data_IF_212941018712
#
_entry.id   IF_212941018712
#
_cell.length_a   1.000
_cell.length_b   1.000
_cell.length_c   1.000
_cell.angle_alpha   90.00
_cell.angle_beta   90.00
_cell.angle_gamma   90.00
#
_symmetry.space_group_name_H-M   'P 1'
#
loop_
_entity.id
_entity.type
_entity.pdbx_description
1 polymer ?
#
# COMPACT_ATOMS: atom_id res chain seq x y z
N UNK A 1 31.48 52.36 -34.37
CA UNK A 1 31.44 51.44 -33.41
C UNK A 1 30.34 50.26 -33.41
N UNK A 2 30.84 49.17 -34.21
CA UNK A 2 29.68 47.99 -34.14
C UNK A 2 29.68 46.98 -32.54
N UNK A 3 28.58 46.75 -31.99
CA UNK A 3 28.43 45.85 -30.85
C UNK A 3 27.99 44.99 -31.10
N UNK A 4 28.23 43.67 -31.55
CA UNK A 4 28.22 42.64 -31.64
C UNK A 4 27.37 42.43 -30.59
N UNK A 5 25.99 41.92 -30.48
CA UNK A 5 25.54 41.10 -29.37
C UNK A 5 25.32 39.81 -29.56
N UNK A 6 26.26 38.73 -28.94
CA UNK A 6 26.12 37.41 -28.45
C UNK A 6 24.80 36.94 -28.31
N UNK A 7 24.71 35.64 -29.32
CA UNK A 7 23.35 34.90 -29.49
C UNK A 7 23.12 34.11 -27.90
N UNK A 8 22.88 34.46 -26.97
CA UNK A 8 22.62 33.22 -25.78
C UNK A 8 21.73 31.79 -26.12
N UNK A 9 22.20 30.82 -26.22
CA UNK A 9 21.41 29.60 -26.38
C UNK A 9 20.96 29.29 -24.91
N UNK A 10 19.72 29.53 -24.84
CA UNK A 10 19.07 28.82 -23.54
C UNK A 10 18.98 27.42 -23.67
N UNK A 11 19.74 26.65 -22.76
CA UNK A 11 19.77 25.33 -23.46
C UNK A 11 18.54 25.07 -21.95
N UNK A 12 17.41 25.04 -22.01
CA UNK A 12 16.29 24.06 -21.12
C UNK A 12 17.08 22.72 -21.17
N UNK A 13 16.96 22.42 -19.68
CA UNK A 13 17.39 21.55 -19.28
C UNK A 13 15.76 20.55 -18.71
N UNK A 14 15.70 19.91 -19.86
CA UNK A 14 14.63 18.90 -19.62
C UNK A 14 15.14 17.99 -18.50
N UNK A 15 14.57 18.21 -17.17
CA UNK A 15 14.97 16.88 -16.28
C UNK A 15 13.99 15.76 -16.79
N UNK A 16 14.00 14.85 -16.52
CA UNK A 16 13.28 14.02 -16.66
C UNK A 16 12.43 13.68 -15.20
N UNK A 17 11.64 13.99 -15.24
CA UNK A 17 10.78 13.41 -14.09
C UNK A 17 10.95 11.92 -13.71
N UNK A 18 11.92 11.63 -13.17
CA UNK A 18 11.86 10.06 -13.17
C UNK A 18 10.32 9.78 -12.09
N UNK A 19 9.78 8.56 -12.94
CA UNK A 19 8.47 8.59 -12.75
C UNK A 19 8.15 8.23 -11.40
N UNK A 20 7.05 8.78 -10.61
CA UNK A 20 6.65 8.32 -9.50
C UNK A 20 6.80 6.71 -9.13
N UNK A 21 7.24 6.24 -8.56
CA UNK A 21 7.58 4.87 -8.46
C UNK A 21 5.95 4.37 -8.18
N UNK A 22 6.03 3.21 -9.31
CA UNK A 22 4.41 2.94 -9.19
C UNK A 22 4.51 1.54 -8.68
N UNK A 23 4.43 1.86 -7.63
CA UNK A 23 3.70 0.79 -6.13
C UNK A 23 2.87 0.10 -6.32
N UNK A 24 3.06 -0.91 -6.67
CA UNK A 24 1.37 -2.04 -6.87
C UNK A 24 1.31 -2.57 -5.36
N UNK A 25 -0.12 -2.96 -5.44
CA UNK A 25 -0.22 -3.75 -4.12
C UNK A 25 -0.79 -4.69 -4.72
N UNK A 26 0.29 -5.84 -3.72
CA UNK A 26 -0.19 -7.25 -4.32
C UNK A 26 -0.93 -7.81 -2.90
N UNK A 27 -2.14 -8.67 -3.18
CA UNK A 27 -2.86 -9.36 -1.96
C UNK A 27 -2.84 -10.86 -2.25
N UNK A 28 -2.87 -11.33 -0.94
CA UNK A 28 -2.43 -13.26 -0.52
C UNK A 28 -3.81 -13.17 0.55
N UNK A 29 -3.92 -14.15 0.65
CA UNK A 29 -4.77 -15.45 1.72
C UNK A 29 -3.93 -16.21 1.96
N UNK A 30 -3.56 -16.67 3.52
CA UNK A 30 -3.12 -17.61 3.90
C UNK A 30 -4.32 -17.90 4.41
N UNK A 31 -3.75 -19.69 4.91
CA UNK A 31 -4.35 -20.72 5.19
C UNK A 31 -4.24 -20.92 6.52
N UNK A 32 -3.75 -20.30 7.22
CA UNK A 32 -3.30 -20.34 9.09
C UNK A 32 -3.22 -18.75 9.74
N UNK A 33 -4.36 -18.96 10.62
CA UNK A 33 -3.79 -17.53 11.64
C UNK A 33 -2.05 -16.84 11.79
N UNK A 34 -2.35 -15.67 11.48
CA UNK A 34 -1.39 -14.92 11.39
C UNK A 34 -1.15 -13.95 13.13
N UNK A 35 -0.80 -14.99 13.85
CA UNK A 35 -0.51 -14.19 15.09
C UNK A 35 1.11 -14.12 15.14
N UNK A 36 0.93 -13.31 16.01
CA UNK A 36 2.91 -13.50 17.28
C UNK A 36 3.84 -13.37 15.84
N UNK A 37 4.71 -14.47 16.18
CA UNK A 37 6.24 -14.51 15.46
C UNK A 37 5.02 -14.78 14.01
N UNK A 38 4.27 -15.18 13.60
CA UNK A 38 4.00 -15.46 12.05
C UNK A 38 3.97 -14.32 11.41
N UNK A 39 3.25 -13.00 11.92
CA UNK A 39 3.23 -11.74 10.89
C UNK A 39 4.71 -11.34 10.74
N UNK A 40 5.39 -11.42 12.06
CA UNK A 40 6.83 -10.86 11.95
C UNK A 40 8.04 -11.50 11.61
N UNK A 41 7.87 -13.24 11.23
CA UNK A 41 8.56 -13.32 10.12
C UNK A 41 8.05 -13.38 8.69
N UNK A 42 6.98 -13.08 8.49
CA UNK A 42 6.29 -12.89 6.60
C UNK A 42 7.09 -11.23 6.85
N UNK A 43 6.92 -9.96 7.49
CA UNK A 43 6.59 -9.02 7.65
C UNK A 43 8.66 -8.77 7.53
N UNK A 44 9.62 -9.78 8.04
CA UNK A 44 10.94 -9.84 8.09
C UNK A 44 11.14 -10.22 6.43
N UNK A 45 10.74 -10.80 6.11
CA UNK A 45 10.92 -11.63 4.35
C UNK A 45 10.36 -10.96 3.33
N UNK A 46 9.60 -10.30 3.80
CA UNK A 46 8.75 -9.00 2.66
C UNK A 46 9.63 -7.46 2.88
N UNK A 47 10.23 -7.43 4.07
CA UNK A 47 11.04 -6.06 4.13
C UNK A 47 12.49 -6.43 3.55
N UNK A 48 12.79 -7.60 3.48
CA UNK A 48 14.22 -7.80 3.31
C UNK A 48 14.31 -8.00 1.68
N UNK A 49 13.04 -8.27 0.57
CA UNK A 49 12.90 -7.93 -0.69
C UNK A 49 12.78 -6.58 -0.93
N UNK A 50 11.91 -5.48 -0.05
CA UNK A 50 11.57 -3.93 -0.55
C UNK A 50 11.49 -3.74 0.83
N UNK A 51 12.90 -3.06 1.35
CA UNK A 51 13.08 -2.05 2.82
C UNK A 51 11.63 -1.32 3.31
N UNK A 52 11.41 -0.35 1.85
CA UNK A 52 10.47 0.95 1.83
C UNK A 52 9.50 0.15 1.71
N UNK A 53 8.98 -1.16 1.35
CA UNK A 53 7.18 -1.54 1.02
C UNK A 53 6.56 -1.50 2.65
N UNK A 54 5.50 -1.23 2.09
CA UNK A 54 4.29 -1.39 3.01
C UNK A 54 3.65 -2.53 3.26
N UNK A 55 3.39 -3.48 4.20
CA UNK A 55 2.45 -4.56 4.34
C UNK A 55 1.22 -4.05 5.10
N UNK A 56 0.50 -4.90 5.56
CA UNK A 56 -0.31 -5.22 6.07
C UNK A 56 -0.93 -6.27 6.58
N UNK A 57 -1.03 -6.92 7.47
CA UNK A 57 -1.34 -8.17 7.65
C UNK A 57 -2.72 -8.14 8.55
N UNK A 58 -4.06 -9.16 7.92
CA UNK A 58 -5.35 -9.28 9.16
C UNK A 58 -4.45 -10.68 9.30
N UNK A 59 -4.23 -10.68 10.54
CA UNK A 59 -4.34 -12.32 10.96
C UNK A 59 -5.62 -12.75 11.72
N UNK A 60 -6.46 -12.10 11.93
CA UNK A 60 -8.09 -12.83 11.54
C UNK A 60 -9.14 -13.38 10.57
N UNK A 61 -8.76 -12.39 9.80
CA UNK A 61 -9.19 -12.39 8.54
C UNK A 61 -8.03 -13.10 7.26
N UNK A 62 -7.10 -13.71 7.86
CA UNK A 62 -5.54 -14.26 7.10
C UNK A 62 -5.90 -13.86 5.47
N UNK A 63 -5.30 -12.36 5.46
CA UNK A 63 -5.40 -11.15 4.70
C UNK A 63 -3.96 -10.80 4.71
N UNK A 64 -2.83 -10.83 3.51
CA UNK A 64 -1.67 -10.06 4.08
C UNK A 64 -1.79 -9.21 2.62
N UNK A 65 -1.53 -7.69 2.72
CA UNK A 65 -1.32 -7.22 1.73
C UNK A 65 0.00 -6.32 1.29
N UNK A 66 0.68 -6.38 0.67
CA UNK A 66 1.74 -5.81 0.12
C UNK A 66 1.99 -4.52 -0.62
N UNK A 67 2.41 -3.51 -0.55
CA UNK A 67 2.58 -2.14 -1.76
C UNK A 67 3.84 -2.16 -1.96
N UNK A 68 4.64 -2.40 -3.03
CA UNK A 68 5.67 -2.42 -3.32
C UNK A 68 6.01 -1.81 -4.77
N UNK A 69 7.36 -2.11 -5.18
CA UNK A 69 8.14 -1.76 -6.42
C UNK A 69 7.82 -3.09 -7.34
N UNK A 70 7.84 -4.06 -6.73
CA UNK A 70 8.32 -5.93 -7.30
C UNK A 70 6.60 -6.20 -7.40
N UNK A 71 7.30 -7.43 -8.62
CA UNK A 71 6.50 -7.95 -8.93
C UNK A 71 5.37 -8.85 -8.09
N UNK A 72 4.03 -9.61 -8.27
CA UNK A 72 3.80 -10.65 -7.55
C UNK A 72 4.22 -11.51 -7.20
N UNK A 73 4.69 -11.98 -8.11
CA UNK A 73 5.69 -13.47 -7.76
C UNK A 73 7.04 -13.13 -7.10
N UNK A 74 7.58 -12.35 -7.31
CA UNK A 74 8.64 -11.72 -6.18
C UNK A 74 7.95 -11.27 -4.48
N UNK A 75 6.85 -11.20 -4.47
CA UNK A 75 6.34 -10.84 -3.38
C UNK A 75 5.94 -12.14 -2.59
N UNK A 76 5.12 -13.18 -3.37
CA UNK A 76 4.38 -14.29 -3.21
C UNK A 76 5.93 -15.25 -2.41
N UNK A 77 6.68 -15.33 -3.82
CA UNK A 77 8.38 -16.03 -2.74
C UNK A 77 8.81 -15.43 -1.43
N UNK A 78 8.71 -14.21 -1.50
CA UNK A 78 9.02 -13.97 -0.25
C UNK A 78 7.96 -14.40 1.05
N UNK A 79 6.77 -14.20 1.14
CA UNK A 79 6.26 -14.60 1.70
C UNK A 79 6.16 -15.98 2.27
N UNK A 80 5.96 -16.86 1.19
CA UNK A 80 6.48 -18.32 1.10
C UNK A 80 8.12 -18.73 2.02
N UNK A 81 9.23 -18.05 1.82
CA UNK A 81 10.18 -17.72 2.33
C UNK A 81 10.41 -17.71 4.10
N UNK A 82 9.15 -17.29 4.63
CA UNK A 82 9.14 -17.50 6.15
C UNK A 82 8.32 -18.57 6.33
N UNK A 83 8.26 -19.40 5.96
CA UNK A 83 7.86 -21.03 6.25
C UNK A 83 6.66 -20.66 6.88
N UNK A 84 5.87 -19.88 6.98
CA UNK A 84 4.74 -19.66 7.86
C UNK A 84 3.06 -19.45 6.54
N UNK A 85 3.17 -19.33 5.75
CA UNK A 85 1.79 -19.48 4.75
C UNK A 85 2.89 -19.59 3.80
N UNK A 86 1.77 -20.66 2.95
CA UNK A 86 1.74 -20.71 1.55
C UNK A 86 0.69 -19.85 1.00
N UNK A 87 1.31 -18.62 0.06
CA UNK A 87 -0.10 -17.63 -0.13
C UNK A 87 -0.94 -18.25 -1.23
N UNK A 88 -2.13 -18.09 -1.03
CA UNK A 88 -3.19 -18.40 -2.42
C UNK A 88 -3.40 -16.43 -2.51
N UNK A 89 -3.13 -16.47 -4.06
CA UNK A 89 -3.32 -15.54 -4.70
C UNK A 89 -4.48 -14.77 -4.69
N UNK A 90 -5.07 -13.76 -3.86
CA UNK A 90 -6.72 -13.21 -3.94
C UNK A 90 -6.51 -12.43 -5.34
N UNK A 91 -7.89 -12.59 -6.44
CA UNK A 91 -8.45 -12.05 -7.27
C UNK A 91 -8.26 -10.52 -7.10
N UNK A 92 -7.71 -9.72 -7.60
CA UNK A 92 -7.33 -8.06 -7.77
C UNK A 92 -8.73 -7.55 -8.03
N UNK A 93 -9.81 -8.56 -8.37
CA UNK A 93 -11.29 -7.63 -8.16
C UNK A 93 -11.61 -7.73 -6.60
N UNK A 94 -12.01 -6.28 -6.64
CA UNK A 94 -12.59 -5.86 -5.11
C UNK A 94 -11.54 -4.76 -4.22
N UNK A 95 -11.65 -3.60 -4.77
CA UNK A 95 -10.80 -2.62 -4.46
C UNK A 95 -9.17 -2.58 -4.40
N UNK A 96 -8.31 -2.90 -5.82
CA UNK A 96 -7.18 -1.80 -5.88
C UNK A 96 -7.21 -0.55 -5.74
N UNK A 97 -7.27 0.19 -4.70
CA UNK A 97 -7.02 1.41 -5.25
C UNK A 97 -5.66 1.84 -5.36
N UNK A 98 -4.86 1.35 -6.26
CA UNK A 98 -3.61 1.22 -6.80
C UNK A 98 -3.42 1.16 -8.44
N UNK A 99 -4.83 2.03 -9.16
CA UNK A 99 -4.22 2.65 -10.63
C UNK A 99 -4.90 4.29 -10.41
N UNK A 100 -3.63 4.76 -11.40
CA UNK A 100 -3.69 6.17 -11.83
C UNK A 100 -4.76 6.50 -12.68
N UNK A 101 -5.25 5.59 -12.54
CA UNK A 101 -6.72 6.01 -13.84
C UNK A 101 -8.49 4.67 -13.36
N UNK A 102 -8.33 5.22 -11.98
CA UNK A 102 -9.80 4.54 -11.64
C UNK A 102 -10.72 6.10 -11.88
N UNK A 103 -11.63 5.77 -12.98
CA UNK A 103 -12.67 6.77 -12.95
C UNK A 103 -14.37 6.21 -12.10
N UNK A 104 -13.93 7.07 -10.85
CA UNK A 104 -14.90 7.40 -9.86
C UNK A 104 -14.31 7.09 -8.34
N UNK A 105 -14.43 7.64 -7.44
CA UNK A 105 -13.99 7.74 -5.88
C UNK A 105 -14.39 6.78 -5.18
N UNK A 106 -14.11 5.39 -5.56
CA UNK A 106 -14.89 4.69 -4.77
C UNK A 106 -14.28 4.59 -3.45
N UNK A 107 -15.50 4.88 -2.54
CA UNK A 107 -14.69 5.87 -1.19
C UNK A 107 -14.57 4.38 -0.10
N UNK A 108 -13.21 4.06 -0.61
CA UNK A 108 -12.71 3.02 0.93
C UNK A 108 -12.88 3.63 1.80
N UNK A 109 -13.07 3.14 2.58
CA UNK A 109 -12.35 2.95 4.44
C UNK A 109 -11.26 3.34 4.55
N UNK A 110 -10.07 3.80 5.44
CA UNK A 110 -8.88 3.54 5.44
C UNK A 110 -8.50 2.50 6.17
N UNK A 111 -7.95 1.07 6.05
CA UNK A 111 -7.32 0.23 5.79
C UNK A 111 -5.67 0.13 6.91
N UNK A 112 -5.75 -0.31 8.29
CA UNK A 112 -4.76 -0.81 8.99
C UNK A 112 -3.44 -1.26 8.20
N UNK A 113 -1.87 -0.93 8.23
CA UNK A 113 -0.63 -1.31 7.84
C UNK A 113 0.25 -1.67 8.76
N UNK A 114 0.71 -2.76 8.77
CA UNK A 114 1.33 -3.21 10.28
C UNK A 114 2.68 -2.49 9.25
N UNK A 115 3.52 -2.10 9.64
CA UNK A 115 4.96 -2.09 9.29
C UNK A 115 6.07 -2.38 10.23
N UNK A 116 5.50 -2.73 10.95
CA UNK A 116 6.40 -3.43 12.53
C UNK A 116 6.46 -2.70 13.27
N UNK A 117 6.33 -1.32 13.06
CA UNK A 117 5.78 -0.05 14.49
C UNK A 117 4.85 -0.03 14.73
N UNK A 118 3.75 -0.25 15.77
CA UNK A 118 3.08 -0.51 15.61
C UNK A 118 2.17 0.86 16.57
N UNK A 119 3.61 2.00 17.46
CA UNK A 119 3.12 3.27 17.73
C UNK A 119 3.35 3.93 16.09
N UNK A 120 3.79 3.81 15.51
CA UNK A 120 3.63 4.90 13.73
C UNK A 120 2.77 4.44 13.69
N UNK A 121 1.92 3.37 13.33
CA UNK A 121 0.97 2.51 12.54
C UNK A 121 -0.01 2.94 13.05
N UNK A 122 -0.53 2.83 14.06
CA UNK A 122 -1.51 3.15 15.12
C UNK A 122 -1.95 4.54 14.99
N UNK A 123 -1.21 5.54 15.03
CA UNK A 123 -0.86 6.75 14.54
C UNK A 123 -1.36 7.26 12.73
N UNK A 124 -0.56 6.70 11.96
CA UNK A 124 -0.74 6.99 10.25
C UNK A 124 -2.63 6.23 10.44
N UNK A 125 -2.46 5.31 11.01
CA UNK A 125 -4.54 4.79 10.90
C UNK A 125 -5.50 5.44 11.35
N UNK A 126 -5.01 6.23 12.64
CA UNK A 126 -6.05 7.01 13.12
C UNK A 126 -6.03 8.23 12.47
N UNK A 127 -5.38 8.80 12.00
CA UNK A 127 -4.99 10.23 11.47
C UNK A 127 -5.76 9.62 10.14
N UNK A 128 -5.30 8.64 9.27
CA UNK A 128 -6.01 8.43 8.09
C UNK A 128 -8.28 8.17 8.14
N UNK A 129 -8.01 7.72 9.23
CA UNK A 129 -9.51 7.36 9.72
C UNK A 129 -10.34 9.02 10.15
N UNK A 130 -9.82 9.46 10.94
CA UNK A 130 -10.17 10.75 11.14
C UNK A 130 -10.38 11.80 9.91
N UNK A 131 -9.51 11.60 9.06
CA UNK A 131 -9.95 12.47 7.61
C UNK A 131 -10.66 12.11 7.03
N UNK A 132 -11.29 10.50 7.06
CA UNK A 132 -12.26 9.93 6.28
C UNK A 132 -13.32 10.26 6.63
N UNK A 133 -13.58 9.95 8.02
CA UNK A 133 -14.76 10.44 8.67
C UNK A 133 -15.68 11.91 8.55
N UNK A 134 -14.04 12.63 8.56
CA UNK A 134 -14.07 14.50 8.46
C UNK A 134 -15.05 14.64 6.72
N UNK A 135 -14.35 13.53 5.97
CA UNK A 135 -14.73 13.86 4.16
C UNK A 135 -16.36 12.84 3.87
N UNK A 136 -16.47 12.11 4.81
CA UNK A 136 -17.50 11.54 4.63
C UNK A 136 -18.49 11.05 5.69
N UNK A 137 -18.81 11.69 6.97
CA UNK A 137 -19.89 11.80 7.76
C UNK A 137 -20.80 10.68 7.59
N UNK A 138 -21.89 10.84 6.53
CA UNK A 138 -22.88 10.06 6.00
C UNK A 138 -22.66 8.59 5.90
N UNK A 139 -21.46 8.57 5.09
CA UNK A 139 -20.82 6.71 4.83
C UNK A 139 -20.65 6.07 6.06
N UNK A 140 -20.16 7.03 7.05
CA UNK A 140 -19.29 6.61 8.43
C UNK A 140 -20.69 6.02 9.24
N UNK A 141 -22.16 6.88 9.55
CA UNK A 141 -23.21 6.63 10.04
C UNK A 141 -24.01 5.57 9.38
N UNK A 142 -23.89 5.09 7.87
CA UNK A 142 -24.54 3.74 7.71
C UNK A 142 -23.57 2.73 7.91
N UNK A 143 -22.14 3.16 8.43
CA UNK A 143 -21.23 1.47 8.62
C UNK A 143 -21.68 1.28 10.21
N UNK A 144 -21.73 2.60 10.60
CA UNK A 144 -22.38 2.17 12.61
C UNK A 144 -23.74 1.81 12.31
N UNK A 145 -24.63 1.51 11.35
CA UNK A 145 -26.02 1.27 11.93
C UNK A 145 -26.38 0.31 10.83
N UNK A 146 -25.37 -0.17 10.21
CA UNK A 146 -25.49 -1.67 9.12
C UNK A 146 -24.78 -2.67 10.26
N UNK A 147 -23.89 -2.84 11.49
CA UNK A 147 -23.77 -3.59 12.15
C UNK A 147 -25.12 -4.19 12.47
N UNK A 148 -25.77 -5.30 12.22
CA UNK A 148 -26.60 -6.23 13.18
C UNK A 148 -26.03 -7.35 14.24
N UNK A 149 -26.81 -7.29 15.62
CA UNK A 149 -26.43 -7.42 16.97
C UNK A 149 -26.50 -8.74 16.56
#
# INVERSE_FOLDING_TARGET
MKRSITLGVLIALVFPVLGQDQMTVHRFSCPLELVGSAEKLIITEVKALDPNGRISIDGRALKVAVRNAFDRAQVWSAIRRSGVCDPEPLPINGRSNDGPNGSGPTLVFPEYYSTGDPVQDDAAYEMAKRAWITAHPAEYEQMQTSSPE
#
